data_IF_115801002608
#
_entry.id   IF_115801002608
#
_cell.length_a   1.000
_cell.length_b   1.000
_cell.length_c   1.000
_cell.angle_alpha   90.00
_cell.angle_beta   90.00
_cell.angle_gamma   90.00
#
_symmetry.space_group_name_H-M   'P 1'
#
loop_
_entity.id
_entity.type
_entity.pdbx_description
1 polymer ?
#
# COMPACT_ATOMS: atom_id res chain seq x y z
N UNK A 1 -12.68 3.97 -2.61
CA UNK A 1 -13.23 3.15 -2.25
C UNK A 1 -13.16 2.19 -1.07
N UNK A 2 -11.90 1.62 -0.88
CA UNK A 2 -11.39 0.58 0.21
C UNK A 2 -11.23 1.75 1.42
N UNK A 3 -10.53 3.10 1.48
CA UNK A 3 -10.91 3.58 2.52
C UNK A 3 -12.19 4.48 2.88
N UNK A 4 -13.32 4.38 1.90
CA UNK A 4 -14.39 4.97 1.92
C UNK A 4 -15.35 3.67 2.88
N UNK A 5 -14.85 2.84 2.69
CA UNK A 5 -16.00 1.03 3.00
C UNK A 5 -15.11 1.57 4.56
N UNK A 6 -14.03 1.56 4.57
CA UNK A 6 -13.24 1.54 5.91
C UNK A 6 -13.72 2.49 7.07
N UNK A 7 -14.02 3.58 6.12
CA UNK A 7 -14.09 4.67 7.37
C UNK A 7 -15.51 5.14 7.35
N UNK A 8 -16.64 4.37 6.78
CA UNK A 8 -17.34 4.39 6.92
C UNK A 8 -18.17 3.17 7.92
N UNK A 9 -17.40 2.23 7.83
CA UNK A 9 -17.68 1.10 8.79
C UNK A 9 -17.35 0.83 10.10
N UNK A 10 -16.09 2.24 10.04
CA UNK A 10 -14.76 2.13 11.36
C UNK A 10 -15.48 2.66 12.42
N UNK A 11 -16.74 4.00 12.49
CA UNK A 11 -17.51 3.93 13.97
C UNK A 11 -18.57 3.05 14.23
N UNK A 12 -19.27 2.12 13.70
CA UNK A 12 -19.99 1.07 14.01
C UNK A 12 -19.06 -0.16 14.54
N UNK A 13 -18.12 -0.40 13.80
CA UNK A 13 -16.57 -1.28 14.61
C UNK A 13 -16.35 -0.50 16.05
N UNK A 14 -16.26 0.55 16.48
CA UNK A 14 -15.80 1.42 17.16
C UNK A 14 -17.02 1.00 18.76
N UNK A 15 -18.06 1.70 17.82
CA UNK A 15 -19.31 1.34 18.82
C UNK A 15 -19.72 -0.10 19.57
N UNK A 16 -19.71 -1.01 18.52
CA UNK A 16 -20.34 -2.57 18.83
C UNK A 16 -19.04 -2.62 20.02
N UNK A 17 -17.68 -2.77 20.05
CA UNK A 17 -16.34 -3.37 20.56
C UNK A 17 -16.05 -2.94 21.52
N UNK A 18 -16.51 -1.27 21.63
CA UNK A 18 -16.21 -0.41 22.98
C UNK A 18 -14.85 -0.09 23.45
N UNK A 19 -14.07 -0.28 22.89
CA UNK A 19 -12.25 -0.42 22.73
C UNK A 19 -11.85 -1.23 21.44
N UNK A 20 -12.42 -0.79 19.93
CA UNK A 20 -11.31 -0.77 19.13
C UNK A 20 -10.02 0.11 19.11
N UNK A 21 -8.87 -0.48 19.62
CA UNK A 21 -7.51 -0.06 20.42
C UNK A 21 -6.99 0.54 19.15
N UNK A 22 -6.94 0.29 17.82
CA UNK A 22 -6.42 0.92 16.46
C UNK A 22 -7.01 1.78 15.97
N UNK A 23 -6.35 3.08 16.08
CA UNK A 23 -7.10 4.41 15.20
C UNK A 23 -7.31 4.35 14.23
N UNK A 24 -8.10 4.85 13.13
CA UNK A 24 -8.40 4.78 11.70
C UNK A 24 -7.83 4.30 10.94
N UNK A 25 -6.80 5.37 11.34
CA UNK A 25 -5.25 5.91 10.33
C UNK A 25 -4.38 4.36 10.44
N UNK A 26 -4.43 3.77 11.19
CA UNK A 26 -3.97 2.06 11.52
C UNK A 26 -4.36 1.33 10.77
N UNK A 27 -5.53 1.00 10.28
CA UNK A 27 -6.90 0.22 9.85
C UNK A 27 -6.67 0.59 8.43
N UNK A 28 -6.16 2.12 7.98
CA UNK A 28 -5.82 2.30 6.87
C UNK A 28 -4.23 1.72 6.54
N UNK A 29 -3.39 1.83 7.14
CA UNK A 29 -2.22 1.51 7.33
C UNK A 29 -2.08 0.00 6.74
N UNK A 30 -2.82 -1.09 7.37
CA UNK A 30 -3.19 -2.64 7.49
C UNK A 30 -3.45 -2.41 6.30
N UNK A 31 -4.74 -1.68 5.68
CA UNK A 31 -5.26 -2.24 4.48
C UNK A 31 -4.44 -1.40 3.04
N UNK A 32 -3.81 -0.45 3.29
CA UNK A 32 -2.78 -0.32 2.57
C UNK A 32 -2.07 -1.08 2.21
N UNK A 33 -1.15 -1.53 3.07
CA UNK A 33 -0.11 -2.61 3.11
C UNK A 33 -0.52 -3.80 2.21
N UNK A 34 -1.77 -4.13 2.82
CA UNK A 34 -2.59 -5.65 2.21
C UNK A 34 -2.84 -5.04 0.50
N UNK A 35 -3.15 -4.18 -0.03
CA UNK A 35 -3.35 -3.77 -1.22
C UNK A 35 -1.89 -3.74 -2.19
N UNK A 36 -0.51 -3.33 -1.38
CA UNK A 36 0.37 -3.33 -1.46
C UNK A 36 0.93 -4.45 -2.49
N UNK A 37 0.63 -6.03 -0.90
CA UNK A 37 0.96 -7.09 -1.37
C UNK A 37 0.37 -7.70 -2.73
N UNK A 38 -1.20 -7.38 -2.60
CA UNK A 38 -1.93 -7.82 -3.66
C UNK A 38 -1.37 -7.05 -5.15
N UNK A 39 -0.81 -6.13 -5.26
CA UNK A 39 -0.10 -5.33 -6.51
C UNK A 39 1.38 -5.83 -6.53
N UNK A 40 1.82 -6.79 -5.55
CA UNK A 40 3.74 -6.70 -5.99
C UNK A 40 3.56 -8.36 -6.13
N UNK A 41 2.33 -9.19 -5.69
CA UNK A 41 1.86 -10.52 -5.72
C UNK A 41 2.77 -11.23 -4.56
N UNK A 42 2.81 -10.65 -3.35
CA UNK A 42 2.94 -11.38 -1.69
C UNK A 42 2.02 -11.69 -1.12
N UNK A 43 1.11 -11.15 -1.74
CA UNK A 43 -0.25 -11.44 -0.57
C UNK A 43 -0.58 -13.22 -0.45
N UNK A 44 -0.44 -13.87 0.78
CA UNK A 44 -0.71 -14.81 1.21
C UNK A 44 -1.99 -14.98 1.21
N UNK A 45 -3.32 -14.30 1.16
CA UNK A 45 -4.52 -14.58 1.66
C UNK A 45 -5.36 -16.01 0.42
N UNK A 46 -5.75 -17.10 1.40
CA UNK A 46 -5.96 -18.32 0.42
C UNK A 46 -7.48 -18.46 -0.01
N UNK A 47 -8.36 -17.56 0.94
CA UNK A 47 -9.65 -17.89 1.08
C UNK A 47 -10.38 -19.30 0.75
N UNK A 48 -11.94 -18.82 0.34
CA UNK A 48 -12.57 -20.04 -0.02
C UNK A 48 -12.17 -20.16 -1.58
N UNK A 49 -12.69 -21.35 -2.05
CA UNK A 49 -12.82 -21.75 -3.51
C UNK A 49 -13.24 -20.86 -4.25
N UNK A 50 -14.40 -20.15 -4.10
CA UNK A 50 -14.73 -18.96 -5.08
C UNK A 50 -13.75 -17.96 -4.99
N UNK A 51 -13.06 -17.20 -3.93
CA UNK A 51 -12.05 -16.71 -3.69
C UNK A 51 -10.82 -16.66 -4.47
N UNK A 52 -10.17 -17.92 -4.54
CA UNK A 52 -8.93 -18.67 -4.83
C UNK A 52 -9.25 -18.60 -6.51
N UNK A 53 -10.29 -18.64 -7.16
CA UNK A 53 -11.07 -18.02 -8.67
C UNK A 53 -10.65 -16.96 -9.03
N UNK A 54 -10.99 -15.96 -7.96
CA UNK A 54 -11.27 -14.00 -8.28
C UNK A 54 -10.01 -13.74 -8.13
N UNK A 55 -8.64 -14.69 -7.63
CA UNK A 55 -7.46 -14.63 -6.59
C UNK A 55 -6.70 -14.28 -8.21
N UNK A 56 -7.02 -15.64 -8.68
CA UNK A 56 -6.14 -16.44 -10.16
C UNK A 56 -6.42 -15.39 -10.81
N UNK A 57 -8.35 -14.98 -11.08
CA UNK A 57 -8.20 -14.15 -12.28
C UNK A 57 -7.62 -12.98 -12.04
N UNK A 58 -7.36 -12.25 -10.95
CA UNK A 58 -6.77 -10.99 -10.55
C UNK A 58 -5.30 -10.89 -10.87
N UNK A 59 -4.49 -12.13 -10.19
CA UNK A 59 -2.94 -11.78 -10.73
C UNK A 59 -2.79 -12.47 -12.37
N UNK A 60 -3.53 -13.15 -12.78
CA UNK A 60 -3.58 -13.16 -14.56
C UNK A 60 -3.88 -11.29 -15.33
N UNK A 61 -4.98 -10.71 -14.73
CA UNK A 61 -4.88 -9.34 -14.94
C UNK A 61 -4.16 -8.62 -14.61
N UNK A 62 -3.39 -8.29 -13.30
CA UNK A 62 -1.72 -8.08 -12.73
C UNK A 62 -0.48 -8.45 -13.66
N UNK A 63 -0.53 -9.61 -14.07
CA UNK A 63 0.18 -9.75 -14.94
C UNK A 63 0.46 -9.55 -16.56
N UNK A 64 -0.89 -9.11 -16.74
CA UNK A 64 -0.69 -8.73 -18.59
C UNK A 64 -0.24 -7.66 -18.47
N UNK A 65 -1.54 -6.63 -17.45
CA UNK A 65 -0.78 -5.45 -17.09
C UNK A 65 0.65 -4.84 -17.21
N UNK A 66 1.01 -5.85 -15.89
CA UNK A 66 2.73 -5.80 -15.61
C UNK A 66 3.17 -5.92 -17.05
N UNK A 67 2.78 -7.11 -18.04
CA UNK A 67 3.27 -7.48 -19.14
C UNK A 67 3.28 -6.24 -20.03
N UNK A 68 2.29 -5.59 -20.56
CA UNK A 68 2.39 -4.16 -21.08
C UNK A 68 3.03 -3.54 -20.50
N UNK A 69 3.36 -2.59 -19.38
CA UNK A 69 3.68 -1.94 -19.15
C UNK A 69 5.12 -2.07 -19.58
N UNK A 70 5.82 -3.33 -19.52
CA UNK A 70 7.18 -3.79 -19.56
C UNK A 70 7.66 -3.54 -21.29
N UNK A 71 6.49 -3.80 -21.88
CA UNK A 71 6.71 -3.73 -23.36
C UNK A 71 6.66 -2.39 -24.08
N UNK A 72 6.06 -1.18 -23.05
CA UNK A 72 5.99 -0.13 -23.42
C UNK A 72 7.27 0.41 -23.08
N UNK A 73 7.64 -0.23 -21.76
CA UNK A 73 8.89 0.54 -21.62
C UNK A 73 10.28 0.61 -22.14
N UNK A 74 10.30 -0.41 -22.86
CA UNK A 74 11.16 -1.38 -23.86
C UNK A 74 10.69 -0.27 -25.09
N UNK A 75 10.43 0.23 -25.57
CA UNK A 75 9.80 1.18 -26.69
C UNK A 75 10.36 2.18 -26.33
N UNK A 76 9.98 3.02 -25.62
CA UNK A 76 10.12 4.42 -25.18
C UNK A 76 11.55 4.88 -25.53
N UNK A 77 12.74 3.98 -25.16
CA UNK A 77 13.94 4.45 -24.46
C UNK A 77 14.73 4.63 -25.42
N UNK A 78 15.28 5.19 -26.13
CA UNK A 78 16.74 5.03 -27.41
C UNK A 78 17.45 4.36 -26.64
N UNK A 79 17.91 4.44 -25.03
CA UNK A 79 18.84 3.72 -24.69
C UNK A 79 18.83 3.26 -23.46
N UNK A 80 17.67 2.67 -23.33
CA UNK A 80 17.12 2.34 -21.83
C UNK A 80 16.62 0.89 -22.02
N UNK A 81 16.60 -0.07 -23.36
CA UNK A 81 16.15 -1.68 -23.49
C UNK A 81 17.63 -2.09 -22.82
N UNK A 82 18.66 -1.55 -22.59
CA UNK A 82 19.84 -2.39 -22.01
C UNK A 82 19.93 -2.22 -20.69
N UNK A 83 19.41 -1.30 -19.78
CA UNK A 83 19.39 -1.08 -18.32
C UNK A 83 17.98 -1.72 -17.82
N UNK A 84 17.01 -1.77 -18.64
CA UNK A 84 15.59 -2.48 -18.31
C UNK A 84 15.92 -4.00 -18.51
N UNK A 85 16.49 -4.69 -19.45
CA UNK A 85 16.99 -6.24 -19.40
C UNK A 85 17.82 -6.32 -18.37
N UNK A 86 18.96 -5.09 -17.86
CA UNK A 86 20.23 -5.50 -16.53
C UNK A 86 19.26 -5.72 -15.18
N UNK A 87 18.07 -4.70 -15.12
CA UNK A 87 17.22 -4.45 -14.00
C UNK A 87 16.20 -5.81 -14.06
N UNK A 88 15.56 -6.12 -14.60
CA UNK A 88 14.30 -7.01 -15.15
C UNK A 88 14.15 -8.10 -16.05
N UNK A 89 15.32 -8.39 -16.39
CA UNK A 89 16.05 -9.55 -17.34
C UNK A 89 14.96 -10.64 -16.98
N UNK A 90 15.33 -11.33 -15.65
CA UNK A 90 14.54 -12.69 -15.50
C UNK A 90 12.85 -12.24 -14.95
N UNK A 91 13.10 -10.75 -15.18
CA UNK A 91 11.35 -10.48 -13.96
C UNK A 91 10.24 -11.19 -15.40
N UNK A 92 9.82 -11.45 -16.74
CA UNK A 92 8.86 -11.85 -17.52
C UNK A 92 8.41 -13.16 -16.95
N UNK A 93 9.72 -13.73 -16.57
CA UNK A 93 9.57 -15.44 -16.21
C UNK A 93 8.82 -16.09 -15.03
N UNK A 94 9.38 -14.08 -13.80
CA UNK A 94 9.23 -14.42 -12.25
C UNK A 94 7.93 -13.47 -12.32
N UNK A 95 6.79 -13.75 -13.25
CA UNK A 95 6.05 -12.76 -12.72
C UNK A 95 5.83 -11.31 -12.30
N UNK A 96 7.02 -10.47 -12.94
CA UNK A 96 7.23 -9.10 -12.77
C UNK A 96 7.76 -8.58 -11.71
N UNK A 97 7.79 -9.60 -10.49
CA UNK A 97 8.11 -9.22 -9.46
C UNK A 97 9.06 -7.73 -9.17
N UNK A 98 9.88 -7.96 -9.54
CA UNK A 98 10.67 -6.85 -9.56
C UNK A 98 10.14 -5.29 -10.11
N UNK A 99 9.73 -5.65 -11.03
CA UNK A 99 8.91 -4.44 -11.60
C UNK A 99 7.47 -3.81 -11.06
N UNK A 100 7.37 -4.88 -10.41
CA UNK A 100 5.80 -4.32 -9.20
C UNK A 100 6.31 -4.27 -8.39
N UNK A 101 7.19 -4.79 -7.71
CA UNK A 101 7.84 -3.55 -6.55
C UNK A 101 8.30 -2.42 -6.74
N UNK A 102 9.27 -1.79 -7.75
CA UNK A 102 9.72 -0.76 -8.24
C UNK A 102 8.72 0.18 -8.55
N UNK A 103 7.30 -0.03 -9.14
CA UNK A 103 5.99 0.32 -9.46
C UNK A 103 5.23 0.91 -8.34
N UNK A 104 5.57 -0.24 -7.29
CA UNK A 104 4.63 0.14 -5.21
C UNK A 104 5.10 1.49 -5.09
N UNK A 105 6.96 1.49 -5.21
CA UNK A 105 8.03 2.37 -4.66
C UNK A 105 7.64 3.57 -5.38
N UNK A 106 7.24 3.78 -6.61
CA UNK A 106 7.08 4.75 -6.90
C UNK A 106 5.49 5.35 -6.48
N UNK A 107 4.59 4.82 -6.82
CA UNK A 107 2.93 5.27 -6.66
C UNK A 107 2.49 4.95 -5.16
N UNK A 108 3.06 4.59 -4.44
CA UNK A 108 2.68 4.23 -3.10
C UNK A 108 2.06 5.77 -2.39
N UNK A 109 2.67 6.77 -2.53
CA UNK A 109 2.11 7.72 -2.20
C UNK A 109 0.93 8.24 -2.70
N UNK A 110 0.48 8.16 -4.17
CA UNK A 110 -0.49 8.32 -4.94
C UNK A 110 -1.41 7.26 -4.23
N UNK A 111 -1.53 5.81 -4.22
CA UNK A 111 -2.22 5.14 -3.25
C UNK A 111 -2.47 5.60 -1.69
N UNK A 112 -1.54 5.81 -0.84
CA UNK A 112 -2.07 6.48 0.29
C UNK A 112 -2.98 7.60 0.25
N UNK A 113 -2.49 8.43 -0.75
CA UNK A 113 -3.84 9.60 -0.42
C UNK A 113 -5.11 9.24 -1.20
N UNK A 114 -5.03 8.45 -2.17
CA UNK A 114 -6.22 7.84 -2.70
C UNK A 114 -6.89 6.71 -1.76
N UNK A 115 -6.50 6.42 -0.98
CA UNK A 115 -7.34 5.53 -0.02
C UNK A 115 -7.43 6.95 1.52
N UNK A 116 -6.78 7.41 1.51
CA UNK A 116 -6.99 8.57 2.87
C UNK A 116 -7.87 9.33 2.52
N UNK A 117 -8.53 9.57 1.14
CA UNK A 117 -9.12 10.99 0.70
C UNK A 117 -10.23 11.41 2.15
N UNK A 118 -11.13 11.01 2.66
CA UNK A 118 -11.78 11.07 3.48
C UNK A 118 -11.45 10.42 4.51
N UNK A 119 -10.38 10.35 5.05
CA UNK A 119 -10.03 10.00 6.51
C UNK A 119 -10.07 11.08 7.61
N UNK A 120 -10.40 10.29 8.84
CA UNK A 120 -10.05 11.80 10.05
C UNK A 120 -9.48 11.08 10.84
N UNK A 121 -8.08 11.65 11.35
CA UNK A 121 -7.59 10.96 12.50
C UNK A 121 -6.53 10.83 12.79
N UNK A 122 -5.69 10.27 13.58
CA UNK A 122 -4.08 10.33 13.92
C UNK A 122 -3.58 8.94 13.78
N UNK A 123 -2.25 8.61 12.83
CA UNK A 123 -1.65 7.70 12.81
C UNK A 123 -1.04 6.91 14.11
N UNK A 124 -0.85 6.33 15.17
CA UNK A 124 -0.12 6.38 16.59
C UNK A 124 0.91 6.67 16.60
N UNK A 125 1.78 6.20 15.29
CA UNK A 125 3.21 6.55 15.71
C UNK A 125 3.55 7.94 15.13
N UNK A 126 4.59 8.86 15.86
CA UNK A 126 4.94 10.33 15.75
C UNK A 126 6.01 9.87 14.04
N UNK A 127 5.57 10.00 12.66
CA UNK A 127 6.43 9.49 11.35
C UNK A 127 6.49 11.12 10.75
N UNK A 128 5.98 11.91 11.06
CA UNK A 128 6.03 13.52 10.66
C UNK A 128 6.78 13.90 10.70
N UNK A 129 7.88 14.33 9.66
CA UNK A 129 9.66 15.03 10.44
C UNK A 129 10.59 13.81 10.21
N UNK A 130 12.26 14.58 9.66
CA UNK A 130 13.13 13.55 9.75
C UNK A 130 14.04 13.14 10.65
N UNK A 131 13.64 14.27 11.89
CA UNK A 131 13.96 13.98 13.15
C UNK A 131 13.13 13.33 14.24
N UNK A 132 13.90 12.10 14.63
CA UNK A 132 13.18 11.69 15.27
C UNK A 132 12.42 12.14 16.50
N UNK A 133 13.14 13.37 16.86
CA UNK A 133 13.12 13.78 18.49
C UNK A 133 11.96 14.95 17.96
N UNK A 134 11.63 15.11 16.64
CA UNK A 134 11.04 16.39 16.13
C UNK A 134 9.97 15.77 15.56
N UNK A 135 9.46 14.11 15.02
CA UNK A 135 8.49 13.56 14.61
C UNK A 135 7.51 13.90 15.45
N UNK A 136 6.31 14.11 14.45
CA UNK A 136 4.94 14.58 14.94
C UNK A 136 4.15 13.41 14.55
N UNK A 137 2.44 13.12 14.75
CA UNK A 137 1.90 12.29 14.58
C UNK A 137 1.26 13.17 12.99
N UNK A 138 0.82 12.09 12.43
CA UNK A 138 0.22 12.73 10.97
C UNK A 138 -1.44 13.27 11.48
N UNK A 139 -1.43 13.87 11.24
CA UNK A 139 -2.80 14.76 11.10
C UNK A 139 -3.62 15.13 10.04
N UNK A 140 -5.23 14.91 10.36
CA UNK A 140 -5.77 15.33 9.10
C UNK A 140 -5.71 14.35 7.42
N UNK A 141 -6.60 13.42 7.35
CA UNK A 141 -6.40 12.82 6.51
C UNK A 141 -5.21 11.70 6.24
N UNK A 142 -5.23 11.22 7.78
CA UNK A 142 -3.87 10.14 8.07
C UNK A 142 -2.27 10.68 7.11
N UNK A 143 -2.16 11.57 7.00
CA UNK A 143 -1.03 12.20 6.28
C UNK A 143 0.32 13.00 6.87
N UNK A 144 1.20 13.21 6.32
CA UNK A 144 2.12 14.39 7.12
C UNK A 144 2.11 15.23 5.58
N UNK A 145 2.66 16.52 6.36
CA UNK A 145 2.87 17.39 5.62
C UNK A 145 4.42 17.56 5.43
N UNK A 146 4.75 17.59 4.13
CA UNK A 146 6.08 18.41 4.37
C UNK A 146 6.36 19.25 5.14
N UNK A 147 7.42 19.68 5.45
CA UNK A 147 8.10 21.19 6.00
C UNK A 147 8.18 22.25 5.07
N UNK A 148 8.07 22.35 3.79
CA UNK A 148 8.14 22.75 2.66
C UNK A 148 7.11 23.56 2.83
N UNK A 149 5.51 23.56 2.95
CA UNK A 149 4.67 24.33 3.02
C UNK A 149 4.04 24.17 2.07
N UNK A 150 4.82 24.43 0.68
CA UNK A 150 4.29 24.40 -1.27
C UNK A 150 3.09 23.67 -1.18
N UNK A 151 2.80 22.68 -0.65
CA UNK A 151 2.13 21.31 -1.31
C UNK A 151 1.60 20.07 -0.21
N UNK A 152 0.62 19.91 -0.62
CA UNK A 152 0.09 18.75 -0.20
C UNK A 152 0.69 17.81 -0.10
N UNK A 153 2.03 17.77 -0.15
CA UNK A 153 3.02 16.93 0.14
C UNK A 153 2.85 15.87 1.30
N UNK A 154 1.94 14.54 0.45
CA UNK A 154 1.17 13.47 1.04
C UNK A 154 2.06 12.27 1.56
N UNK A 155 2.70 12.60 2.57
CA UNK A 155 4.01 11.76 2.80
C UNK A 155 3.10 10.65 3.71
N UNK A 156 3.45 9.27 3.22
CA UNK A 156 2.64 8.01 3.32
C UNK A 156 2.96 7.77 4.83
N UNK A 157 2.51 8.43 6.03
CA UNK A 157 3.43 7.99 7.72
C UNK A 157 3.89 6.70 8.06
N UNK A 158 3.34 5.74 7.51
CA UNK A 158 3.78 4.05 7.84
C UNK A 158 4.22 3.67 6.77
N UNK A 159 5.45 2.61 7.30
CA UNK A 159 6.19 1.48 6.40
C UNK A 159 5.45 -0.01 6.50
N UNK A 160 4.27 -0.03 7.03
CA UNK A 160 3.77 -1.25 6.76
C UNK A 160 3.45 -2.14 5.88
N UNK A 161 3.85 -1.64 4.66
CA UNK A 161 4.03 -2.16 3.19
C UNK A 161 5.22 -3.04 3.09
N UNK A 162 6.09 -2.92 4.05
CA UNK A 162 7.75 -3.13 3.89
C UNK A 162 7.70 -4.33 5.03
N UNK A 163 6.55 -4.47 5.52
CA UNK A 163 6.63 -5.54 7.17
C UNK A 163 5.88 -6.84 6.47
N UNK A 164 6.75 -7.65 6.21
CA UNK A 164 6.08 -9.23 6.27
C UNK A 164 4.41 -9.29 6.46
N UNK A 165 3.77 -9.73 5.13
CA UNK A 165 1.98 -9.86 5.80
C UNK A 165 2.04 -10.77 7.03
N UNK A 166 2.71 -11.60 7.07
CA UNK A 166 2.21 -12.63 8.28
C UNK A 166 2.37 -11.75 9.86
N UNK A 167 3.39 -11.07 10.06
CA UNK A 167 3.63 -10.44 10.68
C UNK A 167 2.81 -9.47 11.13
N UNK A 168 2.00 -8.35 10.26
CA UNK A 168 0.84 -7.84 10.27
C UNK A 168 -0.32 -8.42 10.36
N UNK A 169 -0.81 -9.17 9.76
CA UNK A 169 -1.48 -10.09 10.17
C UNK A 169 -2.08 -10.42 11.63
N UNK A 170 -0.44 -11.41 12.31
CA UNK A 170 -0.41 -11.59 13.59
C UNK A 170 -0.66 -10.23 14.70
N UNK A 171 -0.06 -8.93 14.27
CA UNK A 171 -0.41 -8.60 15.49
C UNK A 171 -1.53 -7.34 15.12
N UNK A 172 -2.40 -7.57 14.06
CA UNK A 172 -3.80 -7.27 13.80
C UNK A 172 -4.59 -8.20 14.28
N UNK A 173 -4.17 -9.47 14.42
CA UNK A 173 -5.09 -10.55 15.19
C UNK A 173 -4.64 -10.48 16.86
N UNK A 174 -3.65 -9.55 17.51
CA UNK A 174 -3.77 -9.60 18.88
C UNK A 174 -4.48 -8.31 19.28
N UNK A 175 -4.82 -7.35 18.79
CA UNK A 175 -5.58 -6.09 18.62
C UNK A 175 -7.15 -5.94 18.18
N UNK A 176 -7.33 -7.33 18.17
CA UNK A 176 -8.76 -7.55 17.61
C UNK A 176 -9.37 -8.16 19.05
#
# INVERSE_FOLDING_TARGET
YEGQSITGYYPIYQTKYNDYGSPICTVLARSFADIGDIVRGKDLFLGNDKEKDQRKKLEKNLKTIFGNIYKELKKDRKNGEEELQKRYKKDEDKNFFKLREDWWEENRQLVWKALTCDAHGTYFRATCGDEEKKSTLAKNNCRCKKEDGKSETDQVPTYFDYVPQYLRWFEEWAED
#
